data_IF_379146657874
#
_entry.id   IF_379146657874
#
_cell.length_a   1.000
_cell.length_b   1.000
_cell.length_c   1.000
_cell.angle_alpha   90.00
_cell.angle_beta   90.00
_cell.angle_gamma   90.00
#
_symmetry.space_group_name_H-M   'P 1'
#
loop_
_entity.id
_entity.type
_entity.pdbx_description
1 polymer ?
#
# COMPACT_ATOMS: atom_id res chain seq x y z
N UNK A 1 -2.13 5.94 -24.56
CA UNK A 1 -1.08 6.12 -26.32
C UNK A 1 -0.48 4.92 -25.81
N UNK A 2 -0.21 3.77 -26.60
CA UNK A 2 0.49 2.15 -25.64
C UNK A 2 1.63 2.58 -27.33
N UNK A 3 2.58 2.08 -25.76
CA UNK A 3 4.25 1.89 -26.73
C UNK A 3 4.87 0.94 -25.99
N UNK A 4 5.91 0.38 -27.13
CA UNK A 4 6.49 -0.86 -26.78
C UNK A 4 7.92 -0.38 -25.94
N UNK A 5 8.29 -1.09 -24.72
CA UNK A 5 9.40 -0.57 -23.48
C UNK A 5 10.05 -1.53 -24.02
N UNK A 6 11.35 -1.72 -24.66
CA UNK A 6 12.14 -2.58 -24.85
C UNK A 6 13.54 -2.67 -23.60
N UNK A 7 13.63 -3.34 -22.80
CA UNK A 7 14.49 -3.27 -21.44
C UNK A 7 15.37 -4.67 -21.58
N UNK A 8 17.00 -4.34 -21.72
CA UNK A 8 18.30 -5.61 -21.33
C UNK A 8 18.04 -5.83 -19.95
N UNK A 9 18.12 -6.83 -19.21
CA UNK A 9 17.75 -7.40 -18.19
C UNK A 9 18.71 -8.41 -18.52
N UNK A 10 18.82 -8.65 -16.92
CA UNK A 10 19.55 -10.11 -16.71
C UNK A 10 18.71 -11.25 -16.95
N UNK A 11 19.26 -12.55 -17.55
CA UNK A 11 18.56 -13.67 -17.74
C UNK A 11 17.96 -14.29 -16.83
N UNK A 12 18.66 -14.64 -16.25
CA UNK A 12 18.20 -14.96 -14.31
C UNK A 12 17.23 -14.26 -13.80
N UNK A 13 16.37 -12.80 -14.04
CA UNK A 13 15.77 -12.14 -13.58
C UNK A 13 14.56 -12.29 -14.14
N UNK A 14 14.61 -11.90 -15.75
CA UNK A 14 13.64 -12.68 -16.79
C UNK A 14 12.76 -13.65 -16.20
N UNK A 15 13.60 -14.93 -15.99
CA UNK A 15 12.76 -16.34 -15.83
C UNK A 15 12.08 -15.77 -13.94
N UNK A 16 12.82 -15.46 -13.08
CA UNK A 16 12.34 -15.72 -12.06
C UNK A 16 10.64 -14.51 -12.34
N UNK A 17 11.37 -13.52 -12.79
CA UNK A 17 9.72 -12.54 -12.97
C UNK A 17 8.79 -12.75 -13.50
N UNK A 18 8.77 -14.24 -14.66
CA UNK A 18 7.96 -15.02 -15.17
C UNK A 18 7.56 -15.86 -14.93
N UNK A 19 8.27 -16.69 -13.96
CA UNK A 19 7.37 -17.46 -12.65
C UNK A 19 6.55 -16.80 -11.53
N UNK A 20 7.26 -15.57 -11.02
CA UNK A 20 6.46 -14.82 -10.49
C UNK A 20 5.13 -14.49 -11.09
N UNK A 21 5.11 -13.94 -12.06
CA UNK A 21 3.86 -13.29 -12.95
C UNK A 21 2.80 -14.13 -13.64
N UNK A 22 3.25 -15.83 -13.77
CA UNK A 22 2.33 -16.76 -13.81
C UNK A 22 1.84 -17.18 -12.53
N UNK A 23 2.17 -17.51 -11.63
CA UNK A 23 1.92 -18.02 -10.26
C UNK A 23 1.09 -16.78 -9.89
N UNK A 24 1.06 -15.54 -10.04
CA UNK A 24 0.10 -14.20 -9.54
C UNK A 24 -1.09 -14.51 -10.46
N UNK A 25 -0.89 -15.01 -11.60
CA UNK A 25 -2.02 -14.67 -13.03
C UNK A 25 -1.73 -13.55 -13.27
N UNK A 26 -0.69 -12.97 -13.29
CA UNK A 26 -0.69 -11.46 -14.39
C UNK A 26 0.02 -11.52 -15.33
N UNK A 27 0.13 -10.64 -16.16
CA UNK A 27 1.07 -10.57 -17.43
C UNK A 27 2.45 -10.17 -16.68
N UNK A 28 3.65 -9.93 -17.50
CA UNK A 28 4.74 -9.37 -17.03
C UNK A 28 4.77 -7.89 -17.32
N UNK A 29 3.99 -7.71 -18.28
CA UNK A 29 3.88 -6.67 -18.95
C UNK A 29 3.38 -5.59 -18.07
N UNK A 30 2.22 -5.94 -17.38
CA UNK A 30 1.50 -5.35 -16.61
C UNK A 30 1.42 -5.63 -14.82
N UNK A 31 2.62 -6.23 -14.74
CA UNK A 31 3.51 -6.10 -13.30
C UNK A 31 4.46 -4.44 -13.84
N UNK A 32 5.52 -4.80 -14.23
CA UNK A 32 6.18 -3.30 -15.04
C UNK A 32 5.40 -2.47 -14.91
N UNK A 33 4.34 -2.11 -15.61
CA UNK A 33 3.55 -1.24 -15.68
C UNK A 33 3.11 -0.64 -14.47
N UNK A 34 2.24 -1.46 -13.89
CA UNK A 34 1.50 -1.46 -12.64
C UNK A 34 2.98 -0.48 -11.65
N UNK A 35 4.31 -1.33 -11.70
CA UNK A 35 5.45 -0.89 -10.60
C UNK A 35 5.73 0.55 -11.47
N UNK A 36 5.87 0.79 -12.77
CA UNK A 36 6.89 1.90 -13.26
C UNK A 36 5.37 3.09 -12.68
N UNK A 37 4.46 3.04 -13.52
CA UNK A 37 3.13 3.94 -12.65
C UNK A 37 3.32 4.15 -11.19
N UNK A 38 3.27 2.64 -9.99
CA UNK A 38 3.37 3.22 -8.59
C UNK A 38 4.23 4.15 -8.06
N UNK A 39 5.42 4.19 -9.15
CA UNK A 39 6.65 5.21 -8.53
C UNK A 39 6.85 6.53 -9.17
N UNK A 40 5.91 6.50 -10.42
CA UNK A 40 6.26 7.88 -11.37
C UNK A 40 4.99 8.99 -10.69
N UNK A 41 3.65 8.03 -10.58
CA UNK A 41 2.45 8.36 -10.51
C UNK A 41 2.66 9.33 -9.12
N UNK A 42 3.82 9.86 -8.88
CA UNK A 42 3.62 10.63 -7.22
C UNK A 42 4.86 12.20 -7.71
N UNK A 43 4.91 12.88 -8.86
CA UNK A 43 5.57 14.01 -8.78
C UNK A 43 4.32 15.10 -8.86
N UNK A 44 3.16 15.09 -9.27
CA UNK A 44 2.07 15.80 -8.79
C UNK A 44 1.08 15.55 -7.62
N UNK A 45 0.79 16.43 -7.07
CA UNK A 45 -0.16 16.13 -6.41
C UNK A 45 -0.29 15.79 -4.89
N UNK A 46 -0.05 16.49 -3.76
CA UNK A 46 -0.22 16.50 -2.41
C UNK A 46 -1.50 15.05 -2.52
N UNK A 47 -1.10 14.47 -1.79
CA UNK A 47 -2.11 13.17 -1.56
C UNK A 47 -2.88 13.92 -1.50
N UNK A 48 -4.64 13.89 -2.03
CA UNK A 48 -5.72 13.93 -1.81
C UNK A 48 -6.16 13.13 -1.08
N UNK A 49 -6.21 13.34 0.43
CA UNK A 49 -6.71 12.49 1.77
C UNK A 49 -8.13 12.97 1.79
N UNK A 50 -8.99 11.95 1.22
CA UNK A 50 -10.65 12.45 1.00
C UNK A 50 -11.00 12.88 2.80
N UNK A 51 -12.07 13.60 2.44
CA UNK A 51 -12.12 14.78 3.46
C UNK A 51 -12.26 13.70 4.68
N UNK A 52 -13.24 12.46 4.62
CA UNK A 52 -13.01 11.50 5.68
C UNK A 52 -11.73 10.75 6.30
N UNK A 53 -11.01 10.74 5.78
CA UNK A 53 -9.31 10.14 5.97
C UNK A 53 -9.10 10.92 6.73
N UNK A 54 -9.04 12.70 5.99
CA UNK A 54 -8.66 14.10 7.18
C UNK A 54 -9.61 13.87 8.23
N UNK A 55 -11.03 14.19 8.41
CA UNK A 55 -11.23 13.94 9.47
C UNK A 55 -11.16 12.88 10.68
N UNK A 56 -10.77 11.22 10.38
CA UNK A 56 -10.04 10.86 11.16
C UNK A 56 -8.92 11.19 11.66
N UNK A 57 -7.90 11.57 10.72
CA UNK A 57 -6.77 12.19 11.36
C UNK A 57 -6.65 13.89 12.23
N UNK A 58 -7.97 14.59 11.71
CA UNK A 58 -7.83 15.53 12.88
C UNK A 58 -8.51 15.27 13.96
N UNK A 59 -9.43 13.80 14.47
CA UNK A 59 -10.06 13.64 15.27
C UNK A 59 -9.19 13.45 16.48
N UNK A 60 -9.62 13.36 18.11
CA UNK A 60 -9.50 13.49 19.03
C UNK A 60 -7.74 13.11 18.91
N UNK A 61 -7.04 13.66 19.56
CA UNK A 61 -5.46 13.18 19.55
C UNK A 61 -5.32 12.38 20.78
N UNK A 62 -4.61 11.40 20.82
CA UNK A 62 -4.41 10.54 22.34
C UNK A 62 -3.88 11.21 23.26
N UNK A 63 -4.47 11.67 24.07
CA UNK A 63 -3.74 12.33 25.72
C UNK A 63 -2.35 11.83 25.59
N UNK A 64 -1.26 12.36 25.83
CA UNK A 64 0.09 11.69 26.06
C UNK A 64 -0.02 11.32 27.50
N UNK A 65 0.47 9.94 27.37
CA UNK A 65 0.60 9.18 28.58
C UNK A 65 -0.87 7.90 28.96
N UNK A 66 -1.06 7.76 27.67
CA UNK A 66 -2.81 6.65 27.45
C UNK A 66 -2.14 5.61 27.35
N UNK A 67 -1.59 4.62 28.56
CA UNK A 67 -1.91 3.34 28.41
C UNK A 67 -2.84 2.39 27.86
N UNK A 68 -2.69 2.18 26.44
CA UNK A 68 -3.69 1.53 25.34
C UNK A 68 -4.22 0.51 25.57
N UNK A 69 -2.98 -0.11 26.66
CA UNK A 69 -2.97 -1.72 26.37
C UNK A 69 -4.06 -1.72 28.01
N UNK A 70 -4.10 -1.16 28.85
CA UNK A 70 -4.61 -1.70 30.42
C UNK A 70 -6.11 -0.68 30.01
N UNK A 71 -6.36 0.53 29.24
CA UNK A 71 -7.77 0.75 29.10
C UNK A 71 -8.57 -0.12 28.25
N UNK A 72 -7.71 -1.21 27.19
CA UNK A 72 -8.25 -2.24 26.43
C UNK A 72 -8.87 -3.37 26.95
N UNK A 73 -7.83 -3.60 28.02
CA UNK A 73 -8.34 -5.05 28.94
C UNK A 73 -9.43 -4.77 29.51
N UNK A 74 -9.73 -3.23 30.77
CA UNK A 74 -10.93 -2.85 31.03
C UNK A 74 -11.65 -2.89 30.44
N UNK A 75 -11.24 -2.38 28.91
CA UNK A 75 -13.11 -2.61 28.01
C UNK A 75 -14.11 -3.74 27.77
N UNK A 76 -12.46 -4.55 27.72
CA UNK A 76 -12.70 -5.88 27.25
C UNK A 76 -13.37 -6.48 28.51
N UNK A 77 -12.76 -6.55 29.77
CA UNK A 77 -13.73 -6.63 31.06
C UNK A 77 -15.52 -6.31 31.05
N UNK A 78 -15.36 -5.18 30.85
CA UNK A 78 -16.61 -4.57 30.80
C UNK A 78 -17.41 -4.75 29.98
N UNK A 79 -17.15 -4.90 28.58
CA UNK A 79 -17.77 -5.63 27.39
C UNK A 79 -18.45 -6.91 27.58
N UNK A 80 -18.04 -7.79 27.94
CA UNK A 80 -18.14 -9.23 28.40
C UNK A 80 -18.23 -9.42 29.73
N UNK A 81 -18.91 -8.52 30.64
CA UNK A 81 -19.55 -8.81 32.00
C UNK A 81 -20.88 -8.79 31.67
#
# INVERSE_FOLDING_TARGET
MDSKLTLKLDTTVIKRAKEYASNKKVSLSRLVENYLDAITSQEDDAFEISPFVRSISTGKSVPPGVDSRSEYADYLEKKYK
#
